data_IF_921832560966
#
_entry.id   IF_921832560966
#
_cell.length_a   1.000
_cell.length_b   1.000
_cell.length_c   1.000
_cell.angle_alpha   90.00
_cell.angle_beta   90.00
_cell.angle_gamma   90.00
#
_symmetry.space_group_name_H-M   'P 1'
#
loop_
_entity.id
_entity.type
_entity.pdbx_description
1 polymer ?
#
# COMPACT_ATOMS: atom_id res chain seq x y z
N UNK A 1 -29.34 -1.94 25.35
CA UNK A 1 -27.79 -2.72 23.82
C UNK A 1 -27.04 -1.99 23.32
N UNK A 2 -25.98 -2.32 23.67
CA UNK A 2 -25.14 -1.29 22.29
C UNK A 2 -24.85 -1.71 20.69
N UNK A 3 -25.80 -0.80 20.35
CA UNK A 3 -25.68 -1.76 18.79
C UNK A 3 -24.64 -0.89 18.23
N UNK A 4 -23.43 -1.60 17.31
CA UNK A 4 -22.34 -1.13 16.66
C UNK A 4 -22.88 0.30 16.19
N UNK A 5 -22.34 1.52 16.11
CA UNK A 5 -22.38 2.44 15.52
C UNK A 5 -21.24 3.56 15.32
N UNK A 6 -20.63 4.00 13.74
CA UNK A 6 -20.13 4.36 13.82
C UNK A 6 -18.31 3.57 12.90
N UNK A 7 -17.30 4.10 12.86
CA UNK A 7 -16.42 3.43 11.97
C UNK A 7 -15.79 2.42 13.02
N UNK A 8 -16.00 1.47 12.11
CA UNK A 8 -14.97 0.18 12.85
C UNK A 8 -14.35 -0.56 11.27
N UNK A 9 -13.83 -1.70 11.95
CA UNK A 9 -13.56 -3.33 11.40
C UNK A 9 -14.27 -4.43 11.63
N UNK A 10 -14.44 -4.88 11.06
CA UNK A 10 -15.31 -6.24 11.20
C UNK A 10 -14.35 -7.20 10.75
N UNK A 11 -13.85 -8.34 10.96
CA UNK A 11 -13.01 -9.73 10.48
C UNK A 11 -14.52 -10.78 10.38
N UNK A 12 -14.54 -11.08 8.98
CA UNK A 12 -15.39 -12.60 9.14
C UNK A 12 -14.31 -13.51 9.74
N UNK A 13 -14.99 -14.55 9.90
CA UNK A 13 -14.63 -15.90 10.10
C UNK A 13 -13.38 -16.67 8.78
N UNK A 14 -13.62 -16.08 7.39
CA UNK A 14 -13.10 -16.59 6.42
C UNK A 14 -12.49 -15.53 6.57
N UNK A 15 -11.65 -15.01 6.87
CA UNK A 15 -10.30 -13.90 6.89
C UNK A 15 -10.38 -12.75 6.28
N UNK A 16 -11.56 -12.55 5.74
CA UNK A 16 -11.86 -11.05 4.63
C UNK A 16 -12.29 -9.87 6.47
N UNK A 17 -12.08 -9.19 5.81
CA UNK A 17 -11.94 -7.39 6.57
C UNK A 17 -13.06 -6.71 5.84
N UNK A 18 -13.86 -6.16 6.70
CA UNK A 18 -14.75 -5.06 6.45
C UNK A 18 -13.99 -3.90 7.30
N UNK A 19 -13.91 -2.71 6.36
CA UNK A 19 -13.04 -1.41 6.98
C UNK A 19 -14.39 -0.33 6.59
N UNK A 20 -14.92 0.17 8.05
CA UNK A 20 -16.05 0.88 7.06
C UNK A 20 -17.30 1.60 7.98
N UNK A 21 -18.13 1.91 7.43
CA UNK A 21 -19.21 2.96 9.27
C UNK A 21 -20.15 1.67 9.27
N UNK A 22 -20.73 1.84 10.36
CA UNK A 22 -22.04 0.70 10.50
C UNK A 22 -22.70 1.48 11.25
N UNK A 23 -24.26 1.34 11.33
CA UNK A 23 -25.40 2.12 11.96
C UNK A 23 -26.20 0.62 12.56
N UNK A 24 -26.61 0.74 13.61
CA UNK A 24 -27.37 -0.19 14.72
C UNK A 24 -27.16 -1.43 14.02
N UNK A 25 -25.43 -2.11 14.11
CA UNK A 25 -24.81 -3.46 13.64
C UNK A 25 -24.77 -3.63 12.56
N UNK A 26 -25.65 -2.91 11.94
CA UNK A 26 -25.20 -3.38 10.10
C UNK A 26 -24.60 -2.37 9.63
N UNK A 27 -23.59 -2.53 8.10
CA UNK A 27 -22.99 -1.75 7.64
C UNK A 27 -23.59 -0.70 6.56
N UNK A 28 -23.00 0.19 6.96
CA UNK A 28 -23.99 1.66 6.63
C UNK A 28 -22.81 3.04 6.29
N UNK A 29 -22.94 3.58 5.05
CA UNK A 29 -22.10 4.81 4.80
C UNK A 29 -21.06 3.75 3.99
N UNK A 30 -19.99 4.58 3.84
CA UNK A 30 -18.84 4.12 3.13
C UNK A 30 -18.03 2.72 3.40
N UNK A 31 -17.56 2.04 3.05
CA UNK A 31 -16.85 0.58 3.38
C UNK A 31 -16.07 -0.28 2.32
N UNK A 32 -14.75 -0.38 2.93
CA UNK A 32 -13.96 -1.36 1.75
C UNK A 32 -13.80 -3.23 2.36
N UNK A 33 -14.29 -3.48 1.45
CA UNK A 33 -14.40 -5.10 2.03
C UNK A 33 -12.84 -5.91 1.46
N UNK A 34 -12.01 -6.12 2.45
CA UNK A 34 -10.78 -6.51 1.93
C UNK A 34 -10.45 -8.14 2.11
N UNK A 35 -10.18 -9.12 0.90
CA UNK A 35 -10.28 -10.44 1.16
C UNK A 35 -8.69 -11.10 1.58
N UNK A 36 -8.03 -12.03 1.71
CA UNK A 36 -7.07 -13.04 1.98
C UNK A 36 -6.34 -13.09 0.83
N UNK A 37 -6.92 -13.28 -0.39
CA UNK A 37 -5.98 -13.23 -2.00
C UNK A 37 -5.35 -11.71 -1.62
N UNK A 38 -5.75 -10.63 -1.32
CA UNK A 38 -5.38 -9.38 -1.45
C UNK A 38 -6.80 -8.43 -2.12
N UNK A 39 -7.39 -8.90 -2.95
CA UNK A 39 -8.67 -8.17 -3.94
C UNK A 39 -9.44 -7.67 -2.76
N UNK A 40 -10.19 -6.37 -3.23
CA UNK A 40 -11.04 -6.19 -2.27
C UNK A 40 -12.37 -4.82 -3.13
N UNK A 41 -13.63 -5.15 -2.09
CA UNK A 41 -14.24 -3.87 -2.75
C UNK A 41 -14.50 -3.04 -2.07
N UNK A 42 -14.73 -1.79 -2.96
CA UNK A 42 -14.91 -0.80 -2.35
C UNK A 42 -16.75 -0.42 -2.81
N UNK A 43 -17.13 -0.08 -1.72
CA UNK A 43 -18.65 0.36 -2.05
C UNK A 43 -19.39 0.75 -0.90
N UNK A 44 -20.61 1.81 -1.24
CA UNK A 44 -21.47 2.59 -0.48
C UNK A 44 -22.42 0.86 -0.11
N UNK A 45 -22.34 1.31 1.50
CA UNK A 45 -23.78 0.19 2.44
C UNK A 45 -24.48 1.43 3.12
N UNK A 46 -25.85 0.58 2.57
CA UNK A 46 -27.12 1.12 3.33
C UNK A 46 -27.66 0.30 3.82
N UNK A 47 -27.98 0.19 5.25
CA UNK A 47 -28.70 -1.17 6.14
C UNK A 47 -28.47 -2.83 5.91
N UNK A 48 -27.02 -2.75 5.93
CA UNK A 48 -25.87 -3.84 4.98
C UNK A 48 -26.18 -4.26 3.68
N UNK A 49 -26.89 -3.62 3.07
CA UNK A 49 -27.04 -3.97 1.80
C UNK A 49 -25.88 -2.94 0.85
N UNK A 50 -24.78 -3.52 -0.12
CA UNK A 50 -24.29 -2.27 -1.02
C UNK A 50 -24.91 -1.92 -1.99
N UNK A 51 -24.32 -0.85 -2.34
CA UNK A 51 -25.14 0.38 -3.37
C UNK A 51 -24.65 -0.19 -4.73
N UNK A 52 -25.30 -0.55 -5.52
CA UNK A 52 -24.42 -0.77 -6.79
C UNK A 52 -24.12 0.32 -7.72
N UNK A 53 -24.32 1.17 -7.39
CA UNK A 53 -23.74 2.77 -8.00
C UNK A 53 -22.23 3.11 -7.85
N UNK A 54 -21.88 2.35 -6.91
CA UNK A 54 -20.67 2.49 -6.36
C UNK A 54 -19.71 1.19 -5.80
N UNK A 55 -20.17 0.18 -6.49
CA UNK A 55 -19.43 -0.89 -6.58
C UNK A 55 -18.44 -1.00 -6.97
N UNK A 56 -17.17 -1.01 -6.75
CA UNK A 56 -16.16 -1.15 -7.29
C UNK A 56 -15.08 -2.43 -6.59
N UNK A 57 -14.83 -3.74 -7.59
CA UNK A 57 -14.22 -4.67 -7.60
C UNK A 57 -12.94 -3.89 -7.56
N UNK A 58 -11.84 -4.10 -7.03
CA UNK A 58 -10.31 -3.78 -7.48
C UNK A 58 -9.84 -5.74 -7.28
N UNK A 59 -9.39 -6.14 -8.83
CA UNK A 59 -8.62 -7.12 -8.50
C UNK A 59 -7.18 -6.51 -8.39
N UNK A 60 -6.67 -7.09 -7.44
CA UNK A 60 -4.69 -6.54 -7.01
C UNK A 60 -4.35 -7.58 -8.14
N UNK A 61 -4.14 -6.79 -9.54
CA UNK A 61 -3.05 -7.57 -10.47
C UNK A 61 -1.69 -7.45 -9.42
N UNK A 62 -1.01 -7.99 -9.06
CA UNK A 62 0.39 -8.50 -8.33
C UNK A 62 1.03 -7.41 -8.38
N UNK A 63 1.28 -6.02 -7.72
CA UNK A 63 2.42 -4.83 -7.76
C UNK A 63 2.72 -4.93 -6.29
N UNK A 64 3.48 -5.95 -5.90
CA UNK A 64 4.21 -5.63 -4.52
C UNK A 64 5.93 -6.32 -4.93
N UNK A 65 5.77 -7.03 -6.46
CA UNK A 65 7.38 -7.16 -6.98
C UNK A 65 8.04 -6.50 -7.42
N UNK A 66 7.31 -5.23 -8.64
CA UNK A 66 7.99 -4.77 -8.80
C UNK A 66 8.73 -3.65 -8.31
N UNK A 67 7.84 -2.83 -7.02
CA UNK A 67 8.33 -1.67 -5.86
C UNK A 67 9.89 -1.95 -5.54
N UNK A 68 9.21 -3.47 -4.81
CA UNK A 68 11.07 -3.66 -4.06
C UNK A 68 11.93 -3.70 -5.24
N UNK A 69 11.80 -4.26 -6.32
CA UNK A 69 13.11 -4.16 -7.31
C UNK A 69 13.44 -3.29 -7.99
N UNK A 70 12.96 -2.03 -7.82
CA UNK A 70 13.04 -0.89 -8.22
C UNK A 70 14.07 -0.19 -7.21
N UNK A 71 14.20 -0.54 -5.86
CA UNK A 71 14.81 -0.02 -4.38
C UNK A 71 16.29 -0.20 -4.73
N UNK A 72 16.48 -1.63 -4.78
CA UNK A 72 17.72 -2.40 -5.18
C UNK A 72 18.33 -1.96 -6.37
N UNK A 73 18.28 -1.68 -7.31
CA UNK A 73 18.84 -0.75 -8.60
C UNK A 73 19.02 0.27 -8.32
N UNK A 74 18.26 1.23 -7.76
CA UNK A 74 18.94 2.51 -7.42
C UNK A 74 20.03 2.52 -6.58
N UNK A 75 19.79 1.50 -5.28
CA UNK A 75 20.70 1.58 -4.47
C UNK A 75 21.99 1.34 -5.02
N UNK A 76 22.17 0.34 -6.04
CA UNK A 76 23.56 0.20 -6.80
C UNK A 76 24.01 0.78 -7.31
N UNK A 77 23.08 1.61 -8.08
CA UNK A 77 23.56 2.85 -9.10
C UNK A 77 24.53 3.93 -8.13
N UNK A 78 23.46 4.87 -7.11
CA UNK A 78 23.94 5.45 -6.15
C UNK A 78 25.70 5.02 -5.80
N UNK A 79 25.69 3.63 -5.21
CA UNK A 79 26.76 3.09 -4.87
C UNK A 79 28.15 2.88 -6.09
N UNK A 80 27.75 3.05 -7.06
CA UNK A 80 28.54 2.95 -8.27
C UNK A 80 29.32 4.24 -8.21
N UNK A 81 28.63 5.11 -8.51
CA UNK A 81 28.38 6.80 -8.56
C UNK A 81 29.15 7.12 -7.43
N UNK A 82 29.06 6.80 -6.18
CA UNK A 82 30.19 7.20 -4.67
C UNK A 82 30.90 6.71 -4.94
N UNK A 83 31.54 5.57 -5.37
CA UNK A 83 32.55 5.09 -5.36
C UNK A 83 33.21 5.58 -6.80
N UNK A 84 32.76 6.04 -7.97
CA UNK A 84 33.65 6.37 -8.89
C UNK A 84 33.90 7.86 -8.69
N UNK A 85 32.88 8.82 -8.38
CA UNK A 85 33.48 10.00 -6.87
C UNK A 85 34.59 9.93 -6.10
N UNK A 86 34.59 8.83 -5.18
CA UNK A 86 35.87 9.06 -4.31
C UNK A 86 37.07 8.62 -5.00
N UNK A 87 36.91 7.92 -6.30
CA UNK A 87 38.13 7.63 -6.98
C UNK A 87 38.55 8.87 -7.41
N UNK A 88 37.54 9.55 -8.34
CA UNK A 88 38.04 10.45 -9.16
C UNK A 88 38.55 12.02 -8.15
N UNK A 89 38.25 11.88 -6.56
CA UNK A 89 38.44 12.65 -6.22
C UNK A 89 40.21 12.57 -5.59
N UNK A 90 39.87 11.23 -4.99
CA UNK A 90 41.85 11.00 -4.96
C UNK A 90 42.56 10.95 -5.92
N UNK A 91 42.36 10.74 -7.45
CA UNK A 91 43.12 11.22 -8.62
C UNK A 91 44.03 12.67 -8.58
N UNK A 92 42.50 13.13 -8.46
CA UNK A 92 42.90 14.54 -8.29
C UNK A 92 43.72 15.19 -7.12
N UNK A 93 43.30 14.91 -5.88
CA UNK A 93 44.30 15.21 -4.75
C UNK A 93 45.94 14.95 -4.94
N UNK A 94 46.11 13.61 -5.63
CA UNK A 94 47.27 13.05 -5.91
C UNK A 94 48.04 13.78 -6.83
N UNK A 95 47.57 14.34 -8.02
CA UNK A 95 48.34 15.30 -9.05
C UNK A 95 48.72 16.78 -8.42
N UNK A 96 47.69 17.50 -7.45
CA UNK A 96 48.67 18.47 -7.17
C UNK A 96 50.05 18.69 -6.17
N UNK A 97 50.38 17.12 -5.80
CA UNK A 97 51.65 17.30 -4.42
C UNK A 97 52.69 16.94 -5.24
N UNK A 98 52.76 17.53 -6.40
CA UNK A 98 54.07 16.90 -7.44
C UNK A 98 54.52 18.28 -8.22
N UNK A 99 54.30 19.91 -7.96
CA UNK A 99 54.30 20.89 -8.52
C UNK A 99 55.20 21.60 -7.39
#
# INVERSE_FOLDING_TARGET
KGKRSGKGIYVFSSGAKYKGEFSEGLFDGNGKLSFADGTYIECKWRGGLPLSSSLHYSFHRRQKVAIKAQEHVRAHERAKLEKERRLSIAKKVGKRSSA
#
